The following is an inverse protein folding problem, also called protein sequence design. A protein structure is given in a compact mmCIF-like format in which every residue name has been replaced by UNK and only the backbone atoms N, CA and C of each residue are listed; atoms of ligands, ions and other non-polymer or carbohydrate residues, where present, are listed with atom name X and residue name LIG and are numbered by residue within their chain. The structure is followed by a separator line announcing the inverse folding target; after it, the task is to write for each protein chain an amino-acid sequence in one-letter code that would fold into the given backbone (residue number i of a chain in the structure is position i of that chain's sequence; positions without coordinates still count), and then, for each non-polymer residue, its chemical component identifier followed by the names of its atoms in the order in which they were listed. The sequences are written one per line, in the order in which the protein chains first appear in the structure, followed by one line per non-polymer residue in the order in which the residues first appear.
data_IF_754699878986
#
_entry.id   IF_754699878986
#
_cell.length_a   1.000
_cell.length_b   1.000
_cell.length_c   1.000
_cell.angle_alpha   90.00
_cell.angle_beta   90.00
_cell.angle_gamma   90.00
#
_symmetry.space_group_name_H-M   'P 1'
#
loop_
_entity.id
_entity.type
_entity.pdbx_description
1 polymer ?
#
# COMPACT_ATOMS: atom_id res chain seq x y z
N UNK A 1 -0.02 -5.46 -15.49
CA UNK A 1 -1.56 -6.30 -15.56
C UNK A 1 -2.12 -6.96 -14.62
N UNK A 2 -0.84 -8.01 -14.27
CA UNK A 2 -1.56 -9.08 -13.19
C UNK A 2 -2.06 -8.09 -11.81
N UNK A 3 -0.51 -7.81 -11.58
CA UNK A 3 -0.63 -7.28 -10.32
C UNK A 3 -2.09 -6.07 -9.92
N UNK A 4 -2.36 -5.73 -10.85
CA UNK A 4 -3.83 -5.20 -10.27
C UNK A 4 -4.86 -5.50 -10.42
N UNK A 5 -5.16 -6.73 -11.15
CA UNK A 5 -5.86 -7.37 -11.22
C UNK A 5 -6.26 -8.12 -10.06
N UNK A 6 -5.45 -8.90 -9.59
CA UNK A 6 -5.06 -9.88 -8.28
C UNK A 6 -5.42 -8.82 -6.76
N UNK A 7 -4.54 -7.55 -6.95
CA UNK A 7 -5.19 -6.25 -5.91
C UNK A 7 -6.46 -6.14 -5.70
N UNK A 8 -6.97 -5.76 -7.35
CA UNK A 8 -8.53 -5.49 -7.76
C UNK A 8 -9.49 -7.13 -6.35
N UNK A 9 -9.05 -7.99 -6.75
CA UNK A 9 -10.09 -9.19 -6.74
C UNK A 9 -10.00 -9.49 -5.06
N UNK A 10 -8.33 -9.64 -4.41
CA UNK A 10 -8.27 -9.24 -2.88
C UNK A 10 -9.14 -8.35 -2.55
N UNK A 11 -8.86 -7.53 -2.47
CA UNK A 11 -9.42 -6.05 -1.87
C UNK A 11 -10.48 -6.05 -2.20
N UNK A 12 -11.14 -6.38 -3.10
CA UNK A 12 -12.70 -6.55 -3.19
C UNK A 12 -13.55 -7.56 -2.63
N UNK A 13 -12.49 -8.76 -2.27
CA UNK A 13 -13.32 -9.96 -1.81
C UNK A 13 -13.77 -9.67 -0.40
N UNK A 14 -13.14 -8.17 0.14
CA UNK A 14 -13.52 -7.67 1.41
C UNK A 14 -14.32 -6.74 1.66
N UNK A 15 -15.16 -6.11 0.68
CA UNK A 15 -16.32 -5.27 0.08
C UNK A 15 -16.06 -3.95 0.00
N UNK A 16 -14.66 -3.71 -0.40
CA UNK A 16 -13.59 -2.53 -0.85
C UNK A 16 -13.87 -2.50 -2.59
N UNK A 17 -14.57 -0.68 -2.46
CA UNK A 17 -14.59 -0.49 -4.55
C UNK A 17 -12.91 0.16 -4.63
N UNK A 18 -12.31 -0.50 -5.67
CA UNK A 18 -10.84 -0.32 -5.92
C UNK A 18 -10.69 0.81 -7.07
N UNK A 19 -10.35 1.95 -7.50
CA UNK A 19 -10.17 2.77 -8.79
C UNK A 19 -8.67 3.35 -8.70
N UNK A 20 -8.01 2.70 -9.81
CA UNK A 20 -6.84 3.27 -10.48
C UNK A 20 -7.00 4.80 -9.85
N UNK A 21 -5.64 5.23 -9.82
CA UNK A 21 -5.43 6.60 -9.90
C UNK A 21 -4.47 7.32 -10.39
N UNK A 22 -4.55 8.24 -11.63
CA UNK A 22 -3.38 9.04 -12.33
C UNK A 22 -2.68 9.65 -11.47
N UNK A 23 -1.08 9.40 -11.56
CA UNK A 23 -0.13 10.16 -10.61
C UNK A 23 0.77 10.13 -10.85
N UNK A 24 2.03 10.81 -11.59
CA UNK A 24 2.81 11.14 -12.63
C UNK A 24 3.93 10.51 -11.91
N UNK A 25 4.41 9.90 -12.63
CA UNK A 25 5.69 8.88 -12.24
C UNK A 25 5.45 7.75 -11.27
N UNK A 26 3.74 7.50 -11.12
CA UNK A 26 4.00 6.27 -9.98
C UNK A 26 2.35 5.92 -9.87
N UNK A 27 2.23 4.43 -9.58
CA UNK A 27 1.23 3.18 -9.92
C UNK A 27 0.42 3.99 -8.72
N UNK A 28 -0.67 4.36 -8.75
CA UNK A 28 -1.47 4.41 -7.51
C UNK A 28 -3.08 4.16 -7.69
N UNK A 29 -3.43 3.21 -6.50
CA UNK A 29 -5.03 3.10 -6.22
C UNK A 29 -5.44 3.33 -4.99
N UNK A 30 -6.87 3.86 -4.88
CA UNK A 30 -7.22 4.32 -3.87
C UNK A 30 -8.51 2.99 -3.83
N UNK A 31 -8.79 2.62 -2.02
CA UNK A 31 -10.02 1.36 -2.12
C UNK A 31 -10.38 1.78 -0.87
N UNK A 32 -12.10 1.97 -0.71
CA UNK A 32 -12.65 2.25 0.31
C UNK A 32 -13.52 1.37 0.40
N UNK A 33 -14.23 1.01 1.64
CA UNK A 33 -15.71 0.30 2.11
C UNK A 33 -16.72 0.87 2.58
N UNK A 34 -16.58 2.57 2.85
CA UNK A 34 -17.43 3.51 2.91
C UNK A 34 -16.73 3.99 4.73
N UNK A 35 -15.77 3.39 4.96
CA UNK A 35 -15.95 3.44 6.73
C UNK A 35 -14.49 3.72 6.76
N UNK A 36 -13.73 2.77 5.84
CA UNK A 36 -11.99 3.72 5.63
C UNK A 36 -11.43 3.11 4.05
N UNK A 37 -10.49 4.41 3.91
CA UNK A 37 -9.88 4.47 2.44
C UNK A 37 -8.65 3.61 3.33
N UNK A 38 -8.01 3.19 1.70
CA UNK A 38 -6.99 2.90 1.83
C UNK A 38 -6.01 3.39 0.78
N UNK A 39 -4.44 4.08 0.32
CA UNK A 39 -3.84 4.55 -0.57
C UNK A 39 -3.30 3.09 -1.06
N UNK A 40 -2.78 3.03 -2.48
CA UNK A 40 -1.81 1.57 -2.64
C UNK A 40 -0.75 2.26 -3.49
N UNK A 41 0.88 2.36 -3.12
CA UNK A 41 1.39 2.29 -4.32
C UNK A 41 1.78 1.02 -4.51
N UNK A 42 1.34 0.83 -5.83
CA UNK A 42 1.98 -0.02 -6.72
C UNK A 42 3.37 -0.62 -7.08
N UNK A 43 4.32 -1.40 -6.79
CA UNK A 43 5.46 -1.31 -6.93
C UNK A 43 5.90 -2.66 -7.12
N UNK A 44 6.46 -2.63 -8.74
CA UNK A 44 6.86 -4.11 -9.75
C UNK A 44 7.85 -4.90 -8.70
N UNK A 45 7.37 -6.00 -8.42
CA UNK A 45 7.85 -7.10 -7.42
C UNK A 45 10.10 -6.68 -7.96
N UNK A 46 10.49 -6.38 -7.06
CA UNK A 46 12.12 -6.46 -7.21
C UNK A 46 12.51 -6.80 -5.51
N UNK A 47 13.80 -7.34 -5.43
CA UNK A 47 14.31 -8.09 -3.92
C UNK A 47 14.54 -6.27 -3.07
N UNK A 48 14.80 -5.07 -4.17
CA UNK A 48 15.16 -3.81 -3.68
C UNK A 48 14.24 -2.62 -4.71
N UNK A 49 13.70 -1.59 -3.96
CA UNK A 49 12.93 -0.79 -4.40
C UNK A 49 13.93 0.78 -3.83
N UNK A 50 14.08 1.38 -5.08
CA UNK A 50 14.65 2.52 -4.28
C UNK A 50 13.76 3.36 -4.64
N UNK A 51 13.34 4.21 -3.84
CA UNK A 51 11.68 5.53 -4.13
C UNK A 51 12.19 6.80 -3.93
N UNK A 52 12.08 8.04 -4.49
CA UNK A 52 13.00 9.31 -4.16
C UNK A 52 12.14 9.59 -3.10
N UNK A 53 12.47 10.67 -2.49
CA UNK A 53 11.78 11.37 -1.31
C UNK A 53 10.84 12.34 -1.65
N UNK A 54 10.58 13.05 -3.03
CA UNK A 54 9.20 13.73 -3.28
C UNK A 54 8.44 12.69 -3.74
N UNK A 55 8.48 11.89 -4.26
CA UNK A 55 7.78 10.42 -4.30
C UNK A 55 6.48 10.12 -3.40
N UNK A 56 7.90 9.70 -2.47
CA UNK A 56 6.96 9.22 -0.95
C UNK A 56 6.37 10.22 -0.16
N UNK A 57 6.94 11.79 -0.84
CA UNK A 57 5.95 12.68 0.19
C UNK A 57 4.97 13.07 -0.34
N UNK A 58 4.88 12.62 -1.91
CA UNK A 58 3.28 13.26 -2.41
C UNK A 58 2.87 12.24 -2.02
N UNK A 59 3.14 10.81 -2.37
CA UNK A 59 2.07 9.73 -2.22
C UNK A 59 1.09 9.95 -0.62
N UNK A 60 2.54 10.29 0.70
CA UNK A 60 1.79 10.85 1.70
C UNK A 60 0.70 11.85 1.79
N UNK A 61 1.18 12.71 1.11
CA UNK A 61 0.09 13.98 1.31
C UNK A 61 -1.01 14.04 0.84
N UNK A 62 -1.24 12.88 -0.50
CA UNK A 62 -2.02 12.27 -1.46
C UNK A 62 -3.37 11.64 0.03
N UNK A 63 -2.30 10.97 0.64
CA UNK A 63 -3.03 10.07 1.79
C UNK A 63 -3.84 10.46 2.75
N UNK A 64 -3.08 11.52 3.50
CA UNK A 64 -3.66 12.85 4.15
C UNK A 64 -5.52 13.93 3.38
N UNK A 65 -5.23 13.89 2.09
CA UNK A 65 -6.05 14.06 1.13
C UNK A 65 -7.71 13.63 1.86
N UNK A 66 -7.09 12.32 0.96
CA UNK A 66 -8.07 11.14 1.24
C UNK A 66 -8.54 10.46 2.27
N UNK A 67 -8.04 11.37 3.48
CA UNK A 67 -8.21 10.52 4.63
C UNK A 67 -7.51 8.81 4.53
N UNK A 68 -6.56 8.59 3.89
CA UNK A 68 -6.50 7.13 3.67
C UNK A 68 -5.38 6.72 4.18
N UNK A 69 -5.39 5.08 4.45
CA UNK A 69 -3.92 4.57 4.97
C UNK A 69 -3.09 4.23 4.30
N UNK A 70 -1.80 4.74 4.04
CA UNK A 70 -1.06 4.84 3.21
C UNK A 70 -0.16 3.12 3.00
N UNK A 71 -0.31 2.02 1.91
CA UNK A 71 0.73 0.85 1.65
C UNK A 71 1.40 1.00 0.67
N UNK A 72 2.20 0.92 0.37
CA UNK A 72 3.09 0.36 -0.43
C UNK A 72 2.70 -1.50 -0.40
N UNK A 73 2.55 -1.51 -2.28
CA UNK A 73 1.95 -3.07 -2.39
C UNK A 73 3.04 -3.81 -3.56
N UNK A 74 3.34 -4.84 -3.44
CA UNK A 74 4.15 -5.77 -4.45
C UNK A 74 3.73 -6.96 -4.34
N UNK A 75 3.63 -7.63 -5.86
CA UNK A 75 3.35 -9.12 -6.01
C UNK A 75 4.47 -9.76 -6.73
N UNK A 76 4.02 -10.89 -5.93
CA UNK A 76 5.41 -12.27 -6.70
C UNK A 76 4.60 -13.05 -6.55
N UNK A 77 4.23 -13.92 -5.55
CA UNK A 77 3.25 -15.12 -5.53
C UNK A 77 2.10 -15.07 -4.90
N UNK A 78 1.98 -13.84 -3.65
CA UNK A 78 0.99 -13.27 -3.23
C UNK A 78 1.08 -11.85 -3.34
N UNK A 79 0.49 -11.28 -3.02
CA UNK A 79 0.22 -9.72 -2.38
C UNK A 79 1.07 -9.37 -1.43
N UNK A 80 1.71 -8.63 -0.87
CA UNK A 80 2.57 -7.90 0.20
C UNK A 80 2.67 -6.36 0.19
N UNK A 81 1.60 -6.19 1.59
CA UNK A 81 1.33 -4.62 2.03
C UNK A 81 2.63 -4.22 2.74
N UNK A 82 2.71 -3.15 2.84
CA UNK A 82 4.25 -2.67 3.33
C UNK A 82 3.78 -1.64 3.64
N UNK A 83 3.69 -1.11 4.72
CA UNK A 83 4.01 0.53 5.68
C UNK A 83 4.98 1.76 5.36
N UNK A 84 4.38 3.07 5.31
CA UNK A 84 5.31 3.88 4.67
C UNK A 84 7.00 3.95 5.73
N UNK A 85 6.58 3.12 7.23
CA UNK A 85 7.93 3.03 7.73
C UNK A 85 8.15 1.96 7.89
N UNK A 86 7.99 0.69 6.59
CA UNK A 86 9.35 -0.40 6.09
C UNK A 86 10.31 1.00 5.13
N UNK A 87 9.99 1.88 5.24
CA UNK A 87 11.65 2.60 4.63
C UNK A 87 12.35 3.03 4.91
N UNK A 88 13.73 2.65 4.58
CA UNK A 88 14.78 3.46 4.97
C UNK A 88 15.77 4.28 4.50
N UNK A 89 15.98 5.61 5.29
CA UNK A 89 16.22 6.73 4.82
C UNK A 89 17.69 5.96 3.84
N UNK A 90 17.82 6.23 2.51
CA UNK A 90 19.16 6.30 1.81
C UNK A 90 19.27 7.59 1.01
N UNK A 91 20.64 8.30 1.74
CA UNK A 91 20.62 9.91 0.31
C UNK A 91 19.17 10.73 -0.05
N UNK A 92 19.02 10.49 -1.17
CA UNK A 92 18.63 11.15 -2.22
C UNK A 92 17.36 10.35 -1.94
N UNK A 93 16.97 9.19 -1.60
CA UNK A 93 15.77 8.26 -1.33
C UNK A 93 15.32 7.34 -0.17
N UNK A 94 14.32 6.76 -0.47
CA UNK A 94 14.09 5.77 0.46
C UNK A 94 14.33 4.65 -0.34
N UNK A 95 14.89 3.19 0.78
CA UNK A 95 14.78 1.81 0.21
C UNK A 95 13.97 1.15 0.74
N UNK A 96 13.02 0.68 0.19
CA UNK A 96 12.62 -0.87 0.57
C UNK A 96 13.12 -2.36 0.06
N UNK A 97 14.28 -2.71 1.27
CA UNK A 97 14.45 -3.94 1.07
C UNK A 97 13.15 -5.16 2.09
N UNK A 98 12.99 -6.08 0.39
CA UNK A 98 12.05 -6.92 0.84
C UNK A 98 12.60 -8.22 1.94
N UNK A 99 13.53 -8.39 1.88
CA UNK A 99 14.35 -9.30 2.46
C UNK A 99 14.34 -8.93 4.21
N UNK A 100 15.03 -7.33 3.78
CA UNK A 100 14.91 -6.98 5.87
C UNK A 100 13.40 -6.46 6.23
N UNK A 101 12.56 -6.47 5.06
CA UNK A 101 11.34 -5.99 5.94
C UNK A 101 10.53 -6.97 6.19
N UNK A 102 10.63 -8.24 6.01
CA UNK A 102 9.53 -9.43 6.26
C UNK A 102 8.95 -9.26 7.07
N UNK A 103 9.51 -8.72 8.52
CA UNK A 103 8.54 -8.65 9.43
C UNK A 103 7.10 -7.55 9.73
N UNK A 104 7.57 -6.59 8.78
CA UNK A 104 6.92 -5.69 8.57
C UNK A 104 5.82 -5.63 7.45
N UNK A 105 5.60 -6.78 6.50
CA UNK A 105 4.38 -6.86 5.74
C UNK A 105 3.41 -7.61 6.50
N UNK A 106 2.47 -7.19 5.38
CA UNK A 106 0.95 -7.70 6.25
C UNK A 106 0.52 -8.32 4.81
N UNK A 107 -0.55 -9.23 4.77
CA UNK A 107 -1.44 -9.94 3.98
C UNK A 107 -2.65 -8.28 4.21
N UNK A 108 -3.68 -8.46 3.30
CA UNK A 108 -4.76 -7.40 3.33
C UNK A 108 -5.72 -8.52 4.21
N UNK A 109 -6.07 -9.17 4.81
CA UNK A 109 -6.96 -10.20 5.35
C UNK A 109 -6.79 -9.48 7.22
N UNK A 110 -4.98 -9.40 7.48
CA UNK A 110 -4.65 -8.58 8.63
C UNK A 110 -5.15 -7.33 8.39
N UNK A 111 -4.78 -6.64 7.64
CA UNK A 111 -5.03 -5.05 7.73
C UNK A 111 -6.47 -4.85 8.29
N UNK A 112 -7.77 -6.00 7.12
CA UNK A 112 -8.67 -5.90 7.65
C UNK A 112 -9.04 -6.22 8.74
N UNK A 113 -8.96 -7.20 9.64
CA UNK A 113 -8.93 -7.74 10.72
C UNK A 113 -8.49 -6.47 11.25
N UNK A 114 -7.35 -6.43 11.59
CA UNK A 114 -6.73 -5.51 12.37
C UNK A 114 -7.99 -3.90 12.94
N UNK A 115 -8.21 -3.65 11.24
CA UNK A 115 -8.88 -2.35 11.42
C UNK A 115 -10.20 -2.78 11.95
N UNK A 116 -10.94 -4.44 11.85
CA UNK A 116 -12.75 -4.37 12.10
C UNK A 116 -12.22 -4.42 13.77
N UNK A 117 -11.01 -5.21 14.31
CA UNK A 117 -10.96 -5.40 16.04
C UNK A 117 -10.76 -3.58 17.13
N UNK A 118 -10.23 -3.09 15.97
CA UNK A 118 -10.62 -1.48 16.17
C UNK A 118 -11.90 -0.99 16.07
N UNK A 119 -12.64 -0.99 15.72
CA UNK A 119 -13.73 -0.46 15.36
C UNK A 119 -14.95 -0.97 16.40
N UNK A 120 -14.63 -2.41 16.60
CA UNK A 120 -15.83 -3.65 18.08
C UNK A 120 -15.08 -3.06 19.20
N UNK A 121 -14.00 -2.47 19.48
CA UNK A 121 -13.36 -1.77 20.95
C UNK A 121 -14.09 -0.53 21.00
N UNK A 122 -14.77 0.12 20.42
CA UNK A 122 -15.51 1.56 20.61
C UNK A 122 -16.52 1.44 21.44
#
# INVERSE_FOLDING_TARGET
MRQIAEMRKEVSQHGFDVRMMEVPGMKVAIAGDGEVNYLFMLLPFRDKFKLKKRDVWLFKKLSYKFQARPFMVTFDKMLSFYPLHALEEAGEHFELDIRNSRGLMFSFDTIVSEQLQQRLVV
#
